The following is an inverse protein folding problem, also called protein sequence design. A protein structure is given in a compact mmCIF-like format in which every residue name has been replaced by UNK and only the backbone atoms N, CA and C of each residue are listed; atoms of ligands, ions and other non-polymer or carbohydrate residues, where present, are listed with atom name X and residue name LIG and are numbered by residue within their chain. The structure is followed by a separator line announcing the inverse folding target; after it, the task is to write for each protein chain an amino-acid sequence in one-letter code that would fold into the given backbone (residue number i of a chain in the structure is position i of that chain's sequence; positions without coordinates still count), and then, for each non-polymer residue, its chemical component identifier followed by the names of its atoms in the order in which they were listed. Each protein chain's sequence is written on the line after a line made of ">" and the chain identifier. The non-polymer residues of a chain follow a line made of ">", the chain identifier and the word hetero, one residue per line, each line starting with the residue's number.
data_IF_583292478590
#
_entry.id   IF_583292478590
#
_cell.length_a   1.000
_cell.length_b   1.000
_cell.length_c   1.000
_cell.angle_alpha   90.00
_cell.angle_beta   90.00
_cell.angle_gamma   90.00
#
_symmetry.space_group_name_H-M   'P 1'
#
loop_
_entity.id
_entity.type
_entity.pdbx_description
1 polymer ?
#
# COMPACT_ATOMS: atom_id res chain seq x y z
N UNK A 1 7.44 3.37 -22.35
CA UNK A 1 6.45 3.25 -21.50
C UNK A 1 6.41 3.56 -20.27
N UNK A 2 5.16 4.50 -19.75
CA UNK A 2 4.86 5.11 -18.45
C UNK A 2 4.64 3.77 -17.58
N UNK A 3 5.53 3.80 -16.61
CA UNK A 3 5.67 2.59 -15.47
C UNK A 3 4.88 3.39 -14.45
N UNK A 4 4.27 2.62 -13.93
CA UNK A 4 3.45 2.91 -12.70
C UNK A 4 3.55 2.40 -11.41
N UNK A 5 3.83 2.80 -10.39
CA UNK A 5 4.00 2.02 -8.76
C UNK A 5 3.00 3.12 -7.50
N UNK A 6 2.51 1.84 -7.21
CA UNK A 6 1.22 2.42 -6.47
C UNK A 6 1.23 2.02 -5.09
N UNK A 7 1.59 2.43 -4.23
CA UNK A 7 1.43 2.08 -2.72
C UNK A 7 0.81 2.48 -2.11
N UNK A 8 -0.40 0.93 -1.36
CA UNK A 8 -1.43 1.02 -0.51
C UNK A 8 -0.64 0.10 1.08
N UNK A 9 -1.77 0.63 1.89
CA UNK A 9 -1.37 0.49 3.50
C UNK A 9 -1.64 1.20 4.66
N UNK A 10 -1.00 1.00 5.84
CA UNK A 10 -1.22 1.56 7.00
C UNK A 10 -0.15 2.33 6.97
N UNK A 11 -0.23 3.05 8.38
CA UNK A 11 0.71 4.54 8.58
C UNK A 11 2.32 3.85 8.15
N UNK A 12 2.73 2.43 8.23
CA UNK A 12 3.96 2.06 7.86
C UNK A 12 4.58 2.51 6.08
N UNK A 13 3.40 2.12 5.41
CA UNK A 13 3.21 2.39 4.00
C UNK A 13 3.16 4.26 3.84
N UNK A 14 2.12 4.89 4.43
CA UNK A 14 2.49 6.16 4.61
C UNK A 14 3.77 6.88 5.40
N UNK A 15 4.53 6.45 5.63
CA UNK A 15 5.52 6.49 6.07
C UNK A 15 6.07 7.14 7.55
N UNK A 16 4.66 7.23 8.39
CA UNK A 16 4.64 7.37 9.85
C UNK A 16 5.77 6.85 10.61
N UNK A 17 6.82 7.83 10.80
CA UNK A 17 7.89 7.42 11.73
C UNK A 17 9.21 7.04 10.82
N UNK A 18 9.16 6.98 9.85
CA UNK A 18 10.19 6.43 9.20
C UNK A 18 10.75 7.78 8.03
N UNK A 19 10.00 9.02 8.46
CA UNK A 19 10.49 10.41 7.64
C UNK A 19 11.80 10.70 8.09
N UNK A 20 12.50 11.67 7.23
CA UNK A 20 13.42 12.37 7.61
C UNK A 20 13.09 13.88 8.10
N UNK A 21 13.56 14.70 8.89
CA UNK A 21 13.49 16.33 8.86
C UNK A 21 12.59 17.07 8.09
N UNK A 22 12.56 17.09 7.21
CA UNK A 22 11.79 17.44 6.03
C UNK A 22 10.56 16.76 5.49
N UNK A 23 10.13 15.34 6.21
CA UNK A 23 8.79 15.02 6.00
C UNK A 23 8.42 13.61 5.94
N UNK A 24 6.71 13.20 5.77
CA UNK A 24 6.85 11.75 5.81
C UNK A 24 7.73 11.24 4.58
N UNK A 25 8.72 10.50 4.40
CA UNK A 25 9.66 9.71 3.29
C UNK A 25 9.72 8.36 3.84
N UNK A 26 8.73 7.80 3.35
CA UNK A 26 8.73 6.40 3.94
C UNK A 26 9.90 5.14 3.09
N UNK A 27 9.75 3.93 3.42
CA UNK A 27 10.00 2.98 2.60
C UNK A 27 9.62 2.80 0.94
N UNK A 28 7.87 3.22 0.93
CA UNK A 28 7.65 3.48 -0.36
C UNK A 28 8.17 4.09 -1.25
N UNK A 29 8.21 5.46 -0.57
CA UNK A 29 8.64 6.12 -0.80
C UNK A 29 10.30 6.16 -1.71
N UNK A 30 10.88 5.96 -0.94
CA UNK A 30 12.44 5.32 -1.03
C UNK A 30 12.46 4.68 -2.24
N UNK A 31 11.90 3.27 -2.30
CA UNK A 31 11.71 2.25 -2.99
C UNK A 31 11.38 3.16 -4.39
N UNK A 32 10.26 3.59 -4.45
CA UNK A 32 9.90 4.71 -6.12
C UNK A 32 10.92 5.48 -6.12
N UNK A 33 12.11 6.34 -5.36
CA UNK A 33 12.41 7.26 -5.70
C UNK A 33 13.71 6.06 -6.48
N UNK A 34 14.41 5.00 -5.76
CA UNK A 34 14.96 3.82 -6.16
C UNK A 34 14.97 2.88 -7.70
N UNK A 35 13.54 3.01 -7.95
CA UNK A 35 12.93 2.24 -8.77
C UNK A 35 13.03 3.13 -10.09
N UNK A 36 12.59 4.60 -9.74
CA UNK A 36 12.75 5.50 -10.66
C UNK A 36 14.35 5.65 -11.41
N UNK A 37 15.43 5.83 -10.59
CA UNK A 37 16.65 6.36 -10.83
C UNK A 37 16.91 4.65 -11.74
N UNK A 38 16.37 3.29 -11.71
CA UNK A 38 16.72 2.68 -12.24
C UNK A 38 15.76 2.30 -13.83
N UNK A 39 14.78 3.11 -13.53
CA UNK A 39 13.45 3.28 -14.45
C UNK A 39 13.19 4.71 -15.27
N UNK A 40 13.88 5.54 -15.42
CA UNK A 40 13.27 6.83 -15.63
C UNK A 40 11.93 7.36 -16.40
N UNK A 41 11.36 8.14 -15.24
CA UNK A 41 9.73 8.45 -15.35
C UNK A 41 8.59 7.62 -14.85
N UNK A 42 8.92 7.15 -14.07
CA UNK A 42 8.02 6.07 -13.20
C UNK A 42 7.10 7.14 -12.47
N UNK A 43 5.61 6.76 -12.68
CA UNK A 43 4.57 7.58 -11.96
C UNK A 43 4.21 6.90 -10.51
N UNK A 44 4.70 7.74 -9.15
CA UNK A 44 4.39 7.53 -8.55
C UNK A 44 3.54 7.59 -7.32
N UNK A 45 2.35 6.88 -6.57
CA UNK A 45 1.47 7.58 -5.80
C UNK A 45 1.39 6.46 -4.67
N UNK A 46 1.48 7.06 -3.50
CA UNK A 46 0.82 6.45 -2.05
C UNK A 46 0.25 7.10 -1.59
N UNK A 47 -0.82 5.59 -1.54
CA UNK A 47 -2.60 5.50 -1.32
C UNK A 47 -2.66 5.57 0.28
N UNK A 48 -1.70 5.08 0.89
CA UNK A 48 -1.76 4.42 2.61
C UNK A 48 -2.32 5.63 3.48
N UNK A 49 -3.03 5.16 3.85
CA UNK A 49 -3.38 5.98 5.61
C UNK A 49 -3.21 5.29 6.76
N UNK A 50 -3.12 5.90 7.69
CA UNK A 50 -2.65 5.48 9.19
C UNK A 50 -3.59 4.57 9.55
N UNK A 51 -3.64 3.45 10.51
CA UNK A 51 -4.82 3.25 11.14
C UNK A 51 -5.54 2.24 10.82
N UNK A 52 -5.19 1.96 8.89
CA UNK A 52 -6.14 1.26 8.42
C UNK A 52 -5.94 -0.19 8.41
N UNK A 53 -7.12 -1.46 8.06
CA UNK A 53 -6.82 -2.67 8.61
C UNK A 53 -6.97 -2.66 7.15
N UNK A 54 -6.59 -4.39 7.22
CA UNK A 54 -6.75 -5.14 5.48
C UNK A 54 -7.66 -5.13 5.01
N UNK A 55 -9.03 -4.79 5.62
CA UNK A 55 -10.91 -4.64 5.10
C UNK A 55 -9.91 -3.26 4.79
N UNK A 56 -10.18 -2.74 5.39
CA UNK A 56 -10.22 -0.96 4.64
C UNK A 56 -9.06 -1.04 3.35
N UNK A 57 -8.13 -1.93 3.25
CA UNK A 57 -7.10 -1.70 2.65
C UNK A 57 -7.76 -2.17 0.99
N UNK A 58 -8.57 -3.53 1.33
CA UNK A 58 -8.74 -4.16 0.20
C UNK A 58 -10.91 -3.10 -0.13
N UNK A 59 -11.10 -2.46 0.76
CA UNK A 59 -12.26 -2.06 0.51
C UNK A 59 -12.27 -0.27 -0.55
N UNK A 60 -10.91 0.33 -0.04
CA UNK A 60 -10.74 2.13 -0.29
C UNK A 60 -9.84 1.80 -1.29
N UNK A 61 -8.59 1.70 -0.71
CA UNK A 61 -7.24 1.90 -1.35
C UNK A 61 -6.98 1.13 -3.06
N UNK A 62 -7.56 -0.62 -2.78
CA UNK A 62 -7.09 -1.77 -3.59
C UNK A 62 -7.72 -1.19 -5.70
N UNK A 63 -8.95 -0.46 -5.09
CA UNK A 63 -10.09 -0.38 -6.20
C UNK A 63 -9.31 1.01 -7.17
N UNK A 64 -9.19 1.90 -5.83
CA UNK A 64 -8.04 3.38 -6.46
C UNK A 64 -7.25 2.89 -6.81
N UNK A 65 -6.65 2.18 -6.75
CA UNK A 65 -4.88 1.86 -6.95
C UNK A 65 -5.18 0.89 -8.40
N UNK A 66 -6.10 0.22 -8.48
CA UNK A 66 -6.43 -0.87 -9.82
C UNK A 66 -6.65 0.19 -10.91
N UNK A 67 -7.96 1.65 -10.45
CA UNK A 67 -7.78 2.34 -11.64
C UNK A 67 -6.95 3.46 -11.94
N UNK A 68 -5.62 3.21 -11.26
CA UNK A 68 -4.44 3.95 -11.81
C UNK A 68 -3.94 3.00 -12.89
N UNK A 69 -4.35 1.91 -13.36
CA UNK A 69 -3.50 0.83 -14.37
C UNK A 69 -2.59 0.26 -13.55
N UNK A 70 -2.00 0.37 -12.37
CA UNK A 70 -0.46 0.22 -12.32
C UNK A 70 0.34 -0.98 -12.42
N UNK A 71 1.59 -0.90 -13.09
CA UNK A 71 2.81 -2.30 -13.37
C UNK A 71 2.78 -2.64 -12.08
N UNK A 72 3.16 -2.01 -10.59
CA UNK A 72 3.79 -2.80 -9.67
C UNK A 72 2.51 -1.69 -8.30
N UNK A 73 2.32 -2.96 -8.04
CA UNK A 73 1.80 -2.45 -6.50
C UNK A 73 2.36 -3.01 -4.98
N UNK A 74 2.47 -2.35 -4.36
CA UNK A 74 3.17 -2.08 -2.80
C UNK A 74 2.57 -2.54 -1.97
N UNK A 75 2.15 -3.74 -0.72
CA UNK A 75 1.21 -3.30 0.17
C UNK A 75 1.79 -3.76 1.23
N UNK A 76 1.83 -2.91 2.39
CA UNK A 76 2.81 -3.13 3.94
C UNK A 76 0.94 -2.99 4.90
N UNK A 77 0.00 -3.60 5.24
CA UNK A 77 -0.74 -3.51 6.17
C UNK A 77 -1.11 -4.96 7.03
N UNK A 78 -2.30 -4.67 8.17
CA UNK A 78 -1.97 -5.79 8.72
C UNK A 78 -1.65 -5.89 10.81
N UNK A 79 -0.61 -4.85 10.67
CA UNK A 79 -0.18 -4.92 11.99
C UNK A 79 -1.59 -3.97 12.72
N UNK A 80 -2.03 -3.21 12.65
CA UNK A 80 -3.38 -2.54 13.01
C UNK A 80 -4.62 -3.44 13.01
N UNK A 81 -4.25 -4.71 12.53
CA UNK A 81 -5.40 -6.03 12.92
C UNK A 81 -4.78 -6.89 13.59
N UNK A 82 -3.55 -6.56 13.86
CA UNK A 82 -2.60 -7.42 15.08
C UNK A 82 -2.84 -6.80 16.75
N UNK A 83 -2.81 -5.27 16.92
CA UNK A 83 -2.72 -4.72 17.38
C UNK A 83 -3.66 -4.18 18.41
N UNK A 84 -5.13 -4.25 17.52
CA UNK A 84 -6.05 -3.62 18.44
C UNK A 84 -6.42 -5.11 18.78
N UNK A 85 -6.53 -6.04 19.63
CA UNK A 85 -7.48 -6.97 19.83
C UNK A 85 -8.73 -7.10 20.32
N UNK A 86 -10.13 -6.53 19.16
CA UNK A 86 -11.22 -6.55 19.82
C UNK A 86 -11.94 -7.70 18.43
N UNK A 87 -12.28 -8.76 18.93
CA UNK A 87 -13.72 -9.48 17.98
C UNK A 87 -13.30 -10.38 16.80
N UNK A 88 -12.36 -9.58 16.20
CA UNK A 88 -12.28 -9.80 14.70
C UNK A 88 -10.68 -10.11 14.08
N UNK A 89 -9.55 -10.42 15.18
CA UNK A 89 -8.39 -11.12 14.94
C UNK A 89 -8.28 -12.03 14.02
N UNK A 90 -9.61 -12.93 14.18
CA UNK A 90 -9.87 -14.12 13.40
C UNK A 90 -10.65 -13.78 11.88
N UNK A 91 -11.52 -13.03 11.94
CA UNK A 91 -12.35 -12.32 10.99
C UNK A 91 -11.09 -11.94 10.09
N UNK A 92 -9.88 -11.29 10.25
CA UNK A 92 -8.82 -10.59 9.62
C UNK A 92 -8.17 -11.99 8.86
N UNK A 93 -7.71 -12.91 9.72
CA UNK A 93 -7.04 -14.13 9.35
C UNK A 93 -7.83 -15.11 8.56
N UNK A 94 -9.22 -14.73 8.27
CA UNK A 94 -10.10 -15.60 7.58
C UNK A 94 -9.77 -15.53 6.08
N UNK A 95 -9.55 -16.86 5.35
CA UNK A 95 -9.12 -16.91 3.81
C UNK A 95 -9.75 -15.88 3.43
N UNK A 96 -9.88 -14.15 3.10
CA UNK A 96 -10.25 -13.78 1.95
C UNK A 96 -9.89 -14.23 0.26
N UNK A 97 -11.20 -14.91 -0.35
CA UNK A 97 -10.90 -15.42 -1.20
C UNK A 97 -10.31 -13.90 -2.22
N UNK A 98 -8.98 -14.59 -2.74
CA UNK A 98 -8.68 -13.21 -3.40
C UNK A 98 -9.63 -13.00 -5.09
N UNK A 99 -9.87 -11.97 -5.03
CA UNK A 99 -10.77 -11.41 -6.45
C UNK A 99 -9.23 -11.09 -7.72
N UNK A 100 -8.22 -11.55 -7.55
CA UNK A 100 -7.34 -12.21 -8.26
C UNK A 100 -8.18 -12.70 -9.98
N UNK A 101 -8.86 -11.37 -10.32
CA UNK A 101 -8.98 -11.39 -11.80
C UNK A 101 -7.71 -11.23 -12.33
N UNK A 102 -6.83 -11.65 -12.98
CA UNK A 102 -6.03 -11.88 -13.52
C UNK A 102 -6.22 -10.62 -15.09
N UNK A 103 -5.84 -9.58 -14.61
CA UNK A 103 -5.91 -8.25 -15.81
C UNK A 103 -4.99 -9.06 -17.01
N UNK A 104 -5.49 -9.02 -18.08
CA UNK A 104 -4.52 -9.29 -19.10
C UNK A 104 -4.40 -7.90 -19.62
#
# INVERSE_FOLDING_TARGET
>A
MDRRCVAIGDSQTEGLWDGDDVGVCGFADRLAARLDALHPGLQYANLAVRGRRVADVLGDQLPRALSMRPDLVTVCAGMNDTIRPGRAFEAALAPKRPALRSVR
#
